data_IF_786887095065
#
_entry.id   IF_786887095065
#
_cell.length_a   1.000
_cell.length_b   1.000
_cell.length_c   1.000
_cell.angle_alpha   90.00
_cell.angle_beta   90.00
_cell.angle_gamma   90.00
#
_symmetry.space_group_name_H-M   'P 1'
#
loop_
_entity.id
_entity.type
_entity.pdbx_description
1 polymer ?
#
# COMPACT_ATOMS: atom_id res chain seq x y z
N UNK A 1 -9.74 -15.55 -6.61
CA UNK A 1 -9.05 -15.11 -6.84
C UNK A 1 -8.84 -14.42 -7.00
N UNK A 2 -9.01 -13.50 -7.43
CA UNK A 2 -8.95 -11.78 -7.04
C UNK A 2 -7.76 -11.61 -6.53
N UNK A 3 -6.65 -12.05 -5.70
CA UNK A 3 -6.64 -10.94 -5.20
C UNK A 3 -6.21 -10.13 -5.66
N UNK A 4 -6.16 -8.69 -5.25
CA UNK A 4 -5.58 -7.81 -6.32
C UNK A 4 -4.29 -7.28 -5.86
N UNK A 5 -3.62 -6.32 -6.33
CA UNK A 5 -2.82 -5.55 -5.66
C UNK A 5 -2.76 -4.73 -4.28
N UNK A 6 -3.70 -4.52 -3.60
CA UNK A 6 -3.88 -3.63 -2.50
C UNK A 6 -3.62 -5.11 -1.67
N UNK A 7 -3.93 -5.89 -1.81
CA UNK A 7 -3.96 -7.33 -1.06
C UNK A 7 -2.79 -7.72 -0.83
N UNK A 8 -1.99 -7.29 -1.71
CA UNK A 8 -0.44 -8.17 -1.13
C UNK A 8 0.52 -6.85 -0.94
N UNK A 9 -0.22 -5.34 -0.97
CA UNK A 9 0.55 -3.92 -0.33
C UNK A 9 0.14 -4.09 1.04
N UNK A 10 -1.23 -4.66 1.50
CA UNK A 10 -1.64 -4.89 2.77
C UNK A 10 -0.58 -6.15 3.36
N UNK A 11 0.16 -6.74 3.00
CA UNK A 11 0.51 -8.16 3.72
C UNK A 11 2.11 -7.39 4.06
N UNK A 12 2.51 -6.92 2.62
CA UNK A 12 4.05 -6.39 2.62
C UNK A 12 4.01 -5.30 4.52
N UNK A 13 3.14 -4.27 4.64
CA UNK A 13 2.80 -3.34 5.63
C UNK A 13 2.66 -4.27 6.91
N UNK A 14 2.12 -5.15 7.12
CA UNK A 14 2.17 -6.27 7.66
C UNK A 14 2.96 -6.77 8.32
N UNK A 15 4.06 -6.84 7.38
CA UNK A 15 5.57 -7.38 7.43
C UNK A 15 6.30 -6.34 7.87
N UNK A 16 6.25 -5.12 7.79
CA UNK A 16 7.09 -3.98 7.90
C UNK A 16 8.07 -3.98 6.76
N UNK A 17 7.97 -4.54 5.59
CA UNK A 17 8.27 -4.39 4.71
C UNK A 17 7.78 -3.00 4.19
N UNK A 18 8.34 -1.84 4.39
CA UNK A 18 7.72 0.05 3.79
C UNK A 18 7.80 -0.07 2.72
N UNK A 19 9.34 -0.02 2.36
CA UNK A 19 9.99 0.28 1.07
C UNK A 19 9.38 -0.49 -0.31
N UNK A 20 9.54 -1.79 0.24
CA UNK A 20 8.52 -2.72 -0.80
C UNK A 20 6.97 -1.90 -1.21
N UNK A 21 6.55 -2.20 -0.10
CA UNK A 21 4.96 -1.97 -0.53
C UNK A 21 4.56 -0.43 -0.83
N UNK A 22 5.54 0.62 -0.74
CA UNK A 22 5.57 2.09 -1.31
C UNK A 22 6.17 1.48 -2.58
N UNK A 23 7.24 1.04 -2.82
CA UNK A 23 7.55 0.63 -4.33
C UNK A 23 6.53 -0.24 -5.03
N UNK A 24 5.45 -0.84 -4.70
CA UNK A 24 4.69 -1.60 -5.73
C UNK A 24 3.28 -0.48 -5.21
N UNK A 25 3.10 0.32 -4.51
CA UNK A 25 2.00 1.20 -4.58
C UNK A 25 2.37 2.04 -5.71
N UNK A 26 3.18 2.41 -5.52
CA UNK A 26 3.67 3.88 -7.02
C UNK A 26 3.71 3.02 -8.27
N UNK A 27 3.07 1.63 -8.36
CA UNK A 27 3.56 0.88 -9.90
C UNK A 27 1.92 1.14 -10.47
N UNK A 28 1.10 1.53 -8.89
CA UNK A 28 -0.27 0.93 -9.63
C UNK A 28 -1.06 2.39 -10.33
N UNK A 29 -1.59 1.97 -11.20
CA UNK A 29 -2.07 3.31 -12.52
C UNK A 29 -3.17 4.59 -11.57
N UNK A 30 -3.49 5.65 -12.60
CA UNK A 30 -4.21 6.48 -11.71
C UNK A 30 -5.56 5.87 -11.44
N UNK A 31 -5.83 4.97 -12.13
CA UNK A 31 -7.49 4.57 -11.89
C UNK A 31 -7.45 3.57 -10.30
N UNK A 32 -6.62 3.86 -9.14
CA UNK A 32 -6.74 3.42 -7.94
C UNK A 32 -6.14 4.78 -7.14
N UNK A 33 -6.42 6.05 -7.51
CA UNK A 33 -6.13 7.29 -7.09
C UNK A 33 -7.47 7.11 -6.04
N UNK A 34 -8.65 7.23 -6.63
CA UNK A 34 -10.13 7.49 -6.29
C UNK A 34 -10.55 5.52 -5.53
N UNK A 35 -9.32 5.09 -5.28
CA UNK A 35 -10.08 3.43 -4.37
C UNK A 35 -9.84 4.15 -2.84
N UNK A 36 -10.51 4.02 -2.23
CA UNK A 36 -10.95 4.45 -0.76
C UNK A 36 -9.57 2.99 -0.10
N UNK A 37 -9.11 1.93 -0.63
CA UNK A 37 -8.86 0.77 0.05
C UNK A 37 -6.91 1.52 -0.04
N UNK A 38 -6.84 2.36 -1.94
CA UNK A 38 -5.21 2.14 -1.86
C UNK A 38 -5.12 3.86 -1.02
N UNK A 39 -6.06 4.54 -0.85
CA UNK A 39 -5.86 5.69 0.06
C UNK A 39 -5.83 5.42 1.66
N UNK A 40 -5.95 4.22 1.82
CA UNK A 40 -5.94 3.53 3.07
C UNK A 40 -4.39 3.20 3.45
N UNK A 41 -4.20 2.24 2.15
CA UNK A 41 -2.79 1.85 2.66
C UNK A 41 -1.49 2.90 2.15
N UNK A 42 -1.81 3.82 1.63
CA UNK A 42 -1.35 4.64 1.67
C UNK A 42 -0.71 5.44 3.06
N UNK A 43 -2.15 5.73 4.05
CA UNK A 43 -2.26 6.27 5.29
C UNK A 43 -1.39 5.18 5.67
N UNK A 44 -1.39 4.19 6.00
CA UNK A 44 -1.18 3.00 6.18
C UNK A 44 0.86 3.30 6.81
N UNK A 45 1.04 3.48 5.14
CA UNK A 45 2.47 3.58 4.89
C UNK A 45 2.78 4.73 5.56
N UNK A 46 2.40 5.72 5.40
CA UNK A 46 3.02 7.27 5.45
C UNK A 46 2.88 7.11 7.18
N UNK A 47 2.01 6.95 7.65
CA UNK A 47 1.95 6.74 9.34
C UNK A 47 3.69 5.83 9.88
N UNK A 48 3.07 4.72 9.20
CA UNK A 48 4.52 3.78 9.88
C UNK A 48 5.40 4.62 9.95
N UNK A 49 6.11 5.22 8.57
CA UNK A 49 7.09 6.14 8.27
C UNK A 49 7.15 7.00 9.21
N UNK A 50 6.52 7.65 10.08
CA UNK A 50 6.18 8.47 10.79
C UNK A 50 7.02 8.46 11.72
N UNK A 51 6.56 6.97 12.38
CA UNK A 51 6.65 6.75 13.64
C UNK A 51 8.39 6.10 13.90
N UNK A 52 8.98 5.96 13.09
CA UNK A 52 10.43 5.62 12.77
C UNK A 52 11.08 6.97 12.92
#
# INVERSE_FOLDING_TARGET
MSKNKLDYIDKLIGNKQLDQAQLELSKLGPEYLKNTEYLYLRSKIFYANKLY
#
